data_IF_241070580816
#
_entry.id   IF_241070580816
#
_cell.length_a   1.000
_cell.length_b   1.000
_cell.length_c   1.000
_cell.angle_alpha   90.00
_cell.angle_beta   90.00
_cell.angle_gamma   90.00
#
_symmetry.space_group_name_H-M   'P 1'
#
loop_
_entity.id
_entity.type
_entity.pdbx_description
1 polymer ?
#
# COMPACT_ATOMS: atom_id res chain seq x y z
N UNK A 1 -6.04 11.32 -1.71
CA UNK A 1 -5.95 12.43 -0.76
C UNK A 1 -4.43 12.05 -0.08
N UNK A 2 -3.99 12.99 0.32
CA UNK A 2 -2.62 13.11 0.97
C UNK A 2 -2.79 13.46 2.70
N UNK A 3 -1.73 13.27 3.57
CA UNK A 3 -1.55 13.56 4.67
C UNK A 3 -0.48 14.51 5.21
N UNK A 4 0.23 14.61 3.34
CA UNK A 4 1.63 15.04 3.46
C UNK A 4 2.04 15.35 2.02
N UNK A 5 2.81 16.15 1.26
CA UNK A 5 3.04 16.85 0.36
C UNK A 5 4.67 17.40 0.65
N UNK A 6 5.09 17.80 -0.68
CA UNK A 6 6.51 18.55 -0.19
C UNK A 6 6.39 19.81 -0.87
N UNK A 7 7.40 20.46 -0.70
CA UNK A 7 7.66 22.19 -0.92
C UNK A 7 8.51 21.98 -1.98
N UNK A 8 9.09 21.30 -2.42
CA UNK A 8 10.39 21.29 -3.63
C UNK A 8 9.77 19.66 -4.55
N UNK A 9 10.66 19.99 -6.34
CA UNK A 9 10.22 19.36 -6.43
C UNK A 9 10.77 17.78 -6.79
N UNK A 10 11.61 17.87 -5.76
CA UNK A 10 12.96 17.11 -5.38
C UNK A 10 12.30 16.30 -3.99
N UNK A 11 11.85 16.35 -3.89
CA UNK A 11 10.57 16.27 -2.80
C UNK A 11 12.06 15.39 -1.34
N UNK A 12 12.44 16.41 -0.69
CA UNK A 12 13.01 16.70 0.19
C UNK A 12 12.40 17.66 1.37
N UNK A 13 12.01 18.51 1.01
CA UNK A 13 11.36 19.34 2.35
C UNK A 13 9.67 18.56 2.21
N UNK A 14 9.34 17.81 3.36
CA UNK A 14 8.06 17.50 3.66
C UNK A 14 7.28 18.01 4.56
N UNK A 15 5.76 18.56 3.89
CA UNK A 15 5.05 18.94 4.74
C UNK A 15 3.75 17.98 5.30
N UNK A 16 3.71 18.25 6.90
CA UNK A 16 2.35 17.33 6.88
C UNK A 16 1.42 18.33 6.57
N UNK A 17 0.03 17.63 6.48
CA UNK A 17 -1.29 18.56 6.38
C UNK A 17 -1.39 18.76 7.65
N UNK A 18 -1.45 18.60 8.96
CA UNK A 18 -1.33 19.12 9.81
C UNK A 18 -0.95 19.96 10.52
N UNK A 19 0.33 20.24 10.33
CA UNK A 19 1.31 21.23 10.02
C UNK A 19 1.66 22.85 8.92
N UNK A 20 0.11 22.31 8.07
CA UNK A 20 -0.39 23.42 6.94
C UNK A 20 -1.30 24.23 7.35
N UNK A 21 -0.46 25.94 7.88
CA UNK A 21 -1.12 26.94 8.44
C UNK A 21 -2.49 27.66 7.37
N UNK A 22 -2.79 28.44 7.76
CA UNK A 22 -3.63 29.39 6.83
C UNK A 22 -3.34 30.10 5.69
N UNK A 23 -1.30 30.73 6.17
CA UNK A 23 -0.27 30.85 5.36
C UNK A 23 0.02 30.15 4.04
N UNK A 24 -0.33 28.83 4.16
CA UNK A 24 -0.03 27.87 3.02
C UNK A 24 -1.29 27.63 2.19
N UNK A 25 -2.78 28.09 2.20
CA UNK A 25 -3.45 27.93 1.41
C UNK A 25 -3.32 28.27 -0.08
N UNK A 26 -2.66 29.88 -0.04
CA UNK A 26 -2.77 29.20 -1.80
C UNK A 26 -0.99 29.33 -2.39
N UNK A 27 -0.29 28.48 -1.12
CA UNK A 27 0.86 27.70 -1.70
C UNK A 27 0.48 26.23 -2.50
N UNK A 28 1.29 26.16 -3.76
CA UNK A 28 1.02 24.75 -4.13
C UNK A 28 2.60 24.06 -3.60
N UNK A 29 2.31 22.84 -3.49
CA UNK A 29 3.10 21.53 -2.91
C UNK A 29 2.86 20.41 -4.37
N UNK A 30 3.96 19.56 -4.01
CA UNK A 30 4.16 18.69 -4.85
C UNK A 30 3.75 17.41 -4.70
N UNK A 31 3.34 16.54 -5.22
CA UNK A 31 2.41 15.11 -5.18
C UNK A 31 3.56 14.51 -4.47
N UNK A 32 3.74 13.22 -3.73
CA UNK A 32 4.47 12.52 -3.01
C UNK A 32 4.68 11.37 -3.92
N UNK A 33 4.23 11.40 -4.82
CA UNK A 33 4.87 9.96 -6.29
C UNK A 33 6.07 10.81 -6.81
N UNK A 34 7.16 10.74 -6.62
CA UNK A 34 8.16 11.34 -7.07
C UNK A 34 8.36 11.16 -9.18
N UNK A 35 7.10 10.30 -9.52
CA UNK A 35 6.98 10.17 -11.40
C UNK A 35 5.38 11.69 -11.38
N UNK A 36 5.10 11.67 -10.75
CA UNK A 36 3.94 12.43 -10.67
C UNK A 36 4.02 14.17 -10.43
N UNK A 37 4.37 15.20 -11.45
CA UNK A 37 4.75 16.70 -11.25
C UNK A 37 3.29 17.17 -10.78
N UNK A 38 1.93 16.43 -10.24
CA UNK A 38 0.80 17.36 -10.13
C UNK A 38 1.72 18.34 -8.71
N UNK A 39 1.05 19.16 -9.02
CA UNK A 39 0.42 20.19 -7.72
C UNK A 39 -0.96 20.11 -7.00
N UNK A 40 -0.20 20.19 -5.78
CA UNK A 40 -1.28 19.96 -4.29
C UNK A 40 -1.20 21.55 -3.69
N UNK A 41 -2.71 21.19 -3.09
CA UNK A 41 -3.28 22.89 -2.19
C UNK A 41 -3.99 21.95 -1.03
N UNK A 42 -3.54 22.83 0.02
CA UNK A 42 -4.06 22.51 1.38
C UNK A 42 -5.78 22.79 1.40
N UNK A 43 -6.06 21.64 1.84
CA UNK A 43 -7.69 22.02 2.11
C UNK A 43 -7.95 21.32 3.36
N UNK A 44 -8.99 22.32 3.70
CA UNK A 44 -9.69 21.77 5.20
C UNK A 44 -8.94 22.75 6.08
N UNK A 45 -8.16 23.24 5.66
CA UNK A 45 -7.03 24.64 6.41
C UNK A 45 -7.67 25.50 7.38
N UNK A 46 -9.09 25.45 7.95
CA UNK A 46 -10.49 25.92 7.95
C UNK A 46 -10.53 25.67 9.65
N UNK A 47 -9.70 24.69 10.15
CA UNK A 47 -10.27 23.87 11.12
C UNK A 47 -11.60 22.83 11.29
N UNK A 48 -12.91 23.02 9.85
CA UNK A 48 -13.74 22.22 9.70
C UNK A 48 -14.05 20.34 9.62
N UNK A 49 -12.28 19.73 9.25
CA UNK A 49 -12.40 18.63 9.17
C UNK A 49 -10.84 18.62 9.53
N UNK A 50 -10.15 17.96 9.31
CA UNK A 50 -8.77 17.25 9.43
C UNK A 50 -8.24 17.63 7.98
N UNK A 51 -6.84 18.55 8.16
CA UNK A 51 -6.21 19.19 6.70
C UNK A 51 -5.79 17.92 5.62
N UNK A 52 -6.07 18.22 4.45
CA UNK A 52 -5.30 17.32 3.42
C UNK A 52 -4.91 17.89 2.47
N UNK A 53 -3.81 17.20 1.37
CA UNK A 53 -3.28 17.40 -0.12
C UNK A 53 -4.61 17.37 -0.75
N UNK A 54 -4.98 18.06 -1.89
CA UNK A 54 -5.52 17.49 -2.96
C UNK A 54 -5.30 18.40 -4.39
N UNK A 55 -4.80 17.79 -5.32
CA UNK A 55 -4.83 18.57 -7.31
C UNK A 55 -6.25 18.99 -6.85
N UNK A 56 -6.51 20.03 -6.79
CA UNK A 56 -7.52 20.60 -7.10
C UNK A 56 -7.79 21.44 -8.52
N UNK A 57 -6.60 21.92 -8.96
CA UNK A 57 -6.66 23.09 -10.14
C UNK A 57 -6.53 22.10 -11.32
N UNK A 58 -7.49 22.11 -12.88
CA UNK A 58 -7.08 20.80 -13.70
C UNK A 58 -5.85 20.96 -14.59
N UNK A 59 -5.26 22.07 -14.40
CA UNK A 59 -3.88 22.14 -14.91
C UNK A 59 -2.38 21.10 -14.51
N UNK A 60 -3.01 20.97 -13.09
CA UNK A 60 -2.12 19.96 -11.85
C UNK A 60 -2.53 18.65 -11.96
N UNK A 61 -2.93 18.34 -12.55
CA UNK A 61 -3.58 16.79 -12.60
C UNK A 61 -2.78 15.79 -12.40
N UNK A 62 -3.18 14.47 -11.49
CA UNK A 62 -2.08 13.36 -11.55
C UNK A 62 -1.87 12.89 -12.57
N UNK A 63 -1.22 12.42 -12.71
CA UNK A 63 -0.74 11.25 -13.74
C UNK A 63 -1.71 9.90 -13.63
N UNK A 64 -2.37 9.13 -15.10
CA UNK A 64 -2.90 7.94 -14.60
C UNK A 64 -2.32 7.34 -13.35
N UNK A 65 -3.41 6.36 -12.73
CA UNK A 65 -3.12 5.53 -11.53
C UNK A 65 -2.03 5.98 -10.10
N UNK A 66 -1.89 7.25 -10.11
CA UNK A 66 -1.32 8.05 -9.02
C UNK A 66 -1.67 7.54 -7.87
N UNK A 67 -1.22 7.07 -6.89
CA UNK A 67 -2.30 6.86 -5.56
C UNK A 67 -2.48 7.94 -5.23
N UNK A 68 -2.22 9.00 -5.32
CA UNK A 68 -2.86 10.18 -4.43
C UNK A 68 -4.09 11.02 -5.55
N UNK A 69 -4.29 10.33 -6.80
CA UNK A 69 -5.23 11.17 -7.29
C UNK A 69 -7.28 10.72 -6.93
N UNK A 70 -6.92 9.31 -6.76
CA UNK A 70 -8.10 8.90 -5.95
C UNK A 70 -8.23 9.19 -4.82
N UNK A 71 -9.35 9.59 -4.59
CA UNK A 71 -10.42 9.44 -2.91
C UNK A 71 -11.02 8.15 -2.88
N UNK A 72 -10.96 7.77 -3.23
CA UNK A 72 -12.36 6.74 -3.67
C UNK A 72 -11.74 5.41 -2.22
N UNK A 73 -11.04 5.43 -1.64
CA UNK A 73 -11.02 5.02 -0.07
C UNK A 73 -10.87 5.83 0.91
N UNK A 74 -12.44 6.11 1.02
CA UNK A 74 -12.51 6.77 2.62
C UNK A 74 -11.56 6.04 3.54
N UNK A 75 -10.68 6.31 3.97
CA UNK A 75 -10.27 6.58 5.04
C UNK A 75 -10.71 6.75 6.25
N UNK A 76 -11.41 6.78 6.76
CA UNK A 76 -12.19 7.03 7.89
C UNK A 76 -11.63 7.04 9.43
N UNK A 77 -10.45 7.86 9.18
CA UNK A 77 -9.67 8.34 10.72
C UNK A 77 -10.46 8.11 11.80
N UNK A 78 -11.77 8.40 11.72
CA UNK A 78 -12.62 7.95 12.93
C UNK A 78 -13.08 7.01 13.29
N UNK A 79 -12.96 5.99 12.58
CA UNK A 79 -12.98 4.83 12.15
C UNK A 79 -12.59 3.68 12.44
N UNK A 80 -10.90 3.93 12.60
CA UNK A 80 -9.58 3.10 12.70
C UNK A 80 -8.93 3.61 14.07
N UNK A 81 -8.65 3.02 15.12
CA UNK A 81 -7.60 3.15 16.16
C UNK A 81 -6.39 3.20 15.80
N UNK A 82 -5.56 4.26 15.15
CA UNK A 82 -4.53 4.28 15.23
C UNK A 82 -3.64 3.73 16.32
N UNK A 83 -3.93 3.55 17.26
CA UNK A 83 -3.18 2.97 18.69
C UNK A 83 -3.19 1.68 18.54
N UNK A 84 -4.67 1.08 18.48
CA UNK A 84 -4.48 -0.60 18.26
C UNK A 84 -3.63 -0.99 17.25
N UNK A 85 -3.47 -0.57 15.97
CA UNK A 85 -2.96 -1.41 14.76
C UNK A 85 -1.86 -1.95 15.20
N UNK A 86 -1.64 -3.05 14.98
CA UNK A 86 -0.64 -4.20 14.42
C UNK A 86 -0.51 -4.40 13.35
N UNK A 87 0.92 -4.22 12.44
CA UNK A 87 0.86 -4.50 11.24
C UNK A 87 0.98 -5.90 11.27
N UNK A 88 1.58 -6.69 11.90
CA UNK A 88 1.95 -8.06 11.89
C UNK A 88 0.85 -8.96 12.25
N UNK A 89 0.11 -8.39 13.26
CA UNK A 89 -1.38 -8.98 13.33
C UNK A 89 -2.42 -8.55 12.00
N UNK A 90 -2.42 -7.67 11.36
CA UNK A 90 -2.59 -7.41 10.33
C UNK A 90 -2.28 -8.48 8.73
N UNK A 91 -0.95 -8.48 8.70
CA UNK A 91 -0.17 -9.52 7.65
C UNK A 91 -0.47 -10.48 7.69
N UNK A 92 -0.71 -11.17 9.38
CA UNK A 92 -0.31 -12.53 9.74
C UNK A 92 -2.40 -13.03 8.92
N UNK A 93 -3.54 -12.15 9.08
CA UNK A 93 -4.87 -12.00 8.89
C UNK A 93 -5.23 -12.51 7.34
N UNK A 94 -4.25 -11.68 6.48
CA UNK A 94 -4.25 -11.98 4.71
C UNK A 94 -3.43 -13.32 4.27
N UNK A 95 -2.69 -13.93 5.13
CA UNK A 95 -1.30 -15.17 5.06
C UNK A 95 -2.26 -16.25 5.66
N UNK A 96 -3.61 -15.81 6.15
CA UNK A 96 -3.88 -17.60 6.89
C UNK A 96 -4.97 -17.63 5.43
N UNK A 97 -5.08 -18.81 5.33
CA UNK A 97 -5.52 -20.08 4.39
C UNK A 97 -6.87 -20.12 5.43
N UNK A 98 -8.10 -19.66 5.28
CA UNK A 98 -9.42 -19.94 5.37
C UNK A 98 -9.68 -21.00 4.76
N UNK A 99 -9.84 -22.09 6.45
CA UNK A 99 -10.91 -23.52 5.85
C UNK A 99 -12.11 -23.06 5.58
N UNK A 100 -13.01 -23.68 4.65
CA UNK A 100 -14.21 -23.29 4.43
C UNK A 100 -15.04 -23.80 5.95
N UNK A 101 -15.02 -22.72 7.51
CA UNK A 101 -15.80 -23.20 7.78
C UNK A 101 -17.55 -23.05 7.96
N UNK A 102 -18.15 -24.55 8.21
CA UNK A 102 -19.70 -24.28 7.93
C UNK A 102 -20.20 -23.48 9.07
N UNK A 103 -20.94 -22.59 8.62
CA UNK A 103 -21.28 -21.49 9.53
C UNK A 103 -22.74 -22.00 10.13
N UNK A 104 -22.37 -22.74 11.47
CA UNK A 104 -23.49 -23.20 12.13
C UNK A 104 -23.02 -22.13 13.42
N UNK A 105 -24.32 -21.22 13.92
CA UNK A 105 -23.57 -20.72 15.02
C UNK A 105 -24.68 -18.92 14.71
N UNK A 106 -25.72 -18.97 15.53
CA UNK A 106 -26.50 -17.83 15.28
C UNK A 106 -26.12 -17.04 16.68
N UNK A 107 -25.63 -16.05 16.69
CA UNK A 107 -25.42 -14.97 17.38
C UNK A 107 -26.21 -13.94 17.11
N UNK A 108 -27.25 -13.49 17.79
CA UNK A 108 -27.98 -12.32 18.02
C UNK A 108 -27.28 -10.79 18.23
N UNK A 109 -27.46 -10.58 17.36
CA UNK A 109 -27.44 -8.52 17.23
C UNK A 109 -27.74 -8.47 18.50
N UNK A 110 -27.25 -8.11 19.63
CA UNK A 110 -27.73 -6.53 20.35
C UNK A 110 -27.48 -5.61 19.89
N UNK A 111 -28.82 -4.78 19.65
CA UNK A 111 -28.39 -3.44 19.36
C UNK A 111 -27.99 -2.68 20.83
N UNK A 112 -26.91 -1.36 20.23
CA UNK A 112 -26.68 -0.31 21.47
C UNK A 112 -24.87 -1.05 21.55
N UNK A 113 -24.20 0.34 20.90
CA UNK A 113 -23.15 0.76 21.91
C UNK A 113 -21.77 -0.11 22.03
N UNK A 114 -21.44 -0.61 21.58
CA UNK A 114 -19.94 -0.96 21.17
C UNK A 114 -19.08 -0.41 20.13
N UNK A 115 -18.34 0.07 20.12
CA UNK A 115 -16.86 0.43 19.21
C UNK A 115 -16.62 -1.13 18.81
N UNK A 116 -16.59 -2.12 18.24
CA UNK A 116 -15.70 -2.68 17.76
C UNK A 116 -14.59 -2.73 17.09
N UNK A 117 -13.39 -2.73 17.80
CA UNK A 117 -12.32 -2.63 16.76
C UNK A 117 -12.41 -3.05 15.53
N UNK A 118 -12.49 -2.19 14.31
CA UNK A 118 -12.51 -2.71 12.93
C UNK A 118 -10.72 -2.74 12.36
N UNK A 119 -10.88 -4.02 12.69
CA UNK A 119 -9.40 -4.09 12.32
C UNK A 119 -9.53 -4.64 10.37
N UNK A 120 -8.09 -3.67 10.63
CA UNK A 120 -7.62 -3.37 9.09
C UNK A 120 -7.02 -4.31 8.28
N UNK A 121 -8.05 -5.73 7.68
CA UNK A 121 -8.09 -7.12 7.35
C UNK A 121 -7.58 -7.22 5.55
N UNK A 122 -8.09 -5.68 5.10
CA UNK A 122 -7.67 -6.21 3.36
C UNK A 122 -6.26 -5.32 3.23
N UNK A 123 -5.74 -6.17 2.14
CA UNK A 123 -4.27 -4.96 1.67
C UNK A 123 -4.68 -3.92 1.04
N UNK A 124 -5.83 -3.77 0.44
CA UNK A 124 -6.41 -2.45 -0.01
C UNK A 124 -6.01 -1.19 1.19
N UNK A 125 -6.72 -1.65 2.03
CA UNK A 125 -6.48 -0.61 3.69
C UNK A 125 -5.44 -0.34 4.11
N UNK A 126 -4.56 -1.56 4.00
CA UNK A 126 -3.23 -0.97 4.80
C UNK A 126 -2.03 -0.44 4.07
N UNK A 127 -2.30 -0.48 2.65
CA UNK A 127 -1.70 0.22 1.23
C UNK A 127 -2.33 1.17 1.69
N UNK A 128 -3.41 1.35 1.40
CA UNK A 128 -4.09 2.96 1.66
C UNK A 128 -3.35 4.05 2.88
N UNK A 129 -3.24 3.25 3.71
CA UNK A 129 -2.76 3.88 5.67
C UNK A 129 -0.95 4.12 4.77
N UNK A 130 -0.47 3.27 3.90
CA UNK A 130 0.95 2.70 3.84
C UNK A 130 1.45 4.11 2.49
N UNK A 131 0.48 4.83 2.13
CA UNK A 131 0.54 6.00 0.47
C UNK A 131 0.24 7.04 1.57
N UNK A 132 -0.89 7.26 2.22
CA UNK A 132 -1.25 8.42 3.11
C UNK A 132 -0.38 8.95 3.94
N UNK A 133 0.92 8.30 4.88
CA UNK A 133 1.98 8.96 5.67
C UNK A 133 3.04 8.61 4.74
N UNK A 134 4.12 9.82 4.95
CA UNK A 134 5.26 9.61 4.76
C UNK A 134 6.19 8.45 5.49
N UNK A 135 7.24 7.83 4.72
CA UNK A 135 8.03 6.70 4.97
C UNK A 135 8.42 6.92 6.85
N UNK A 136 8.67 7.74 7.21
CA UNK A 136 9.28 8.15 8.82
C UNK A 136 8.06 8.01 9.94
N UNK A 137 6.99 8.08 9.50
CA UNK A 137 5.91 8.36 10.45
C UNK A 137 5.51 7.10 10.56
N UNK A 138 4.91 6.80 11.98
CA UNK A 138 4.54 5.46 12.85
C UNK A 138 3.20 5.49 12.91
N UNK A 139 2.73 4.73 12.45
CA UNK A 139 1.60 4.07 12.61
C UNK A 139 0.97 3.28 13.62
N UNK A 140 0.51 3.09 14.42
CA UNK A 140 0.82 2.34 15.80
C UNK A 140 1.92 2.08 16.30
N UNK A 141 2.40 0.59 15.86
CA UNK A 141 3.62 0.29 16.36
C UNK A 141 5.06 0.11 15.21
N UNK A 142 4.22 0.64 14.13
CA UNK A 142 5.00 0.44 13.51
C UNK A 142 5.56 1.36 12.17
N UNK A 143 6.87 1.83 11.36
CA UNK A 143 6.72 2.69 10.70
C UNK A 143 6.66 2.75 9.37
N UNK A 144 5.99 3.45 8.81
CA UNK A 144 5.34 3.17 7.04
C UNK A 144 6.62 2.59 6.12
N UNK A 145 7.47 2.89 6.37
CA UNK A 145 8.42 2.69 5.45
C UNK A 145 9.73 1.51 5.93
N UNK A 146 8.65 0.29 7.22
CA UNK A 146 8.96 -0.76 7.59
C UNK A 146 7.91 -1.64 7.06
N UNK A 147 6.87 -0.94 6.68
CA UNK A 147 5.60 -1.53 6.32
C UNK A 147 5.41 -1.94 4.70
N UNK A 148 5.87 -0.78 3.88
CA UNK A 148 5.96 -0.97 2.73
C UNK A 148 7.07 -1.05 1.81
N UNK A 149 7.42 -1.49 0.88
CA UNK A 149 8.47 -1.47 0.04
C UNK A 149 7.59 -0.67 -1.43
N UNK A 150 7.71 0.45 -1.85
CA UNK A 150 7.77 1.58 -3.16
C UNK A 150 9.05 2.17 -3.20
N UNK A 151 8.40 3.05 -4.31
CA UNK A 151 9.77 4.16 -4.76
C UNK A 151 9.73 5.08 -3.26
N UNK A 152 9.13 5.33 -2.58
CA UNK A 152 9.79 6.38 -1.37
C UNK A 152 10.12 5.50 -0.20
N UNK A 153 10.33 3.79 -0.30
CA UNK A 153 10.77 3.44 0.73
C UNK A 153 11.98 2.85 0.58
N UNK A 154 12.19 2.64 -0.72
CA UNK A 154 13.71 1.88 -1.38
C UNK A 154 14.56 2.04 -0.17
N UNK A 155 15.24 3.25 -0.10
CA UNK A 155 16.14 3.31 0.23
C UNK A 155 16.76 2.59 1.85
N UNK A 156 15.49 2.18 2.44
CA UNK A 156 15.18 1.65 3.69
C UNK A 156 16.01 0.48 3.98
N UNK A 157 16.01 -0.30 2.95
CA UNK A 157 15.66 -1.61 2.77
C UNK A 157 17.49 -2.30 1.62
N UNK A 158 18.47 -1.49 2.28
CA UNK A 158 19.90 -2.14 1.74
C UNK A 158 20.25 -3.33 2.44
N UNK A 159 19.38 -3.95 3.02
CA UNK A 159 20.17 -5.35 3.33
C UNK A 159 19.31 -6.26 2.73
N UNK A 160 18.28 -5.42 2.35
CA UNK A 160 17.31 -6.85 1.47
C UNK A 160 15.82 -6.58 2.23
N UNK A 161 15.21 -7.28 1.47
CA UNK A 161 13.12 -7.08 1.67
C UNK A 161 13.00 -8.23 2.73
N UNK A 162 12.79 -8.27 3.78
CA UNK A 162 12.35 -9.23 4.98
C UNK A 162 11.36 -9.53 5.42
N UNK A 163 10.75 -10.14 5.74
CA UNK A 163 9.30 -10.53 6.65
C UNK A 163 7.91 -9.91 5.96
N UNK A 164 7.55 -9.73 6.78
CA UNK A 164 5.99 -9.48 7.05
C UNK A 164 6.42 -7.63 5.90
N UNK A 165 5.99 -7.61 4.68
CA UNK A 165 6.17 -6.62 3.71
C UNK A 165 4.70 -6.18 2.60
N UNK A 166 4.35 -5.45 2.84
CA UNK A 166 3.57 -5.20 1.17
C UNK A 166 4.55 -4.57 0.53
N UNK A 167 4.51 -5.05 -0.85
CA UNK A 167 5.00 -4.70 -2.32
C UNK A 167 4.39 -3.77 -2.94
N UNK A 168 4.51 -2.99 -3.48
CA UNK A 168 4.29 -1.89 -4.62
C UNK A 168 5.31 -2.36 -5.80
N UNK A 169 4.52 -2.70 -6.39
CA UNK A 169 5.26 -3.84 -7.67
C UNK A 169 4.64 -3.41 -9.27
N UNK A 170 5.74 -3.74 -9.70
CA UNK A 170 5.37 -3.80 -11.44
C UNK A 170 5.99 -5.27 -12.59
N UNK A 171 4.85 -5.24 -13.63
CA UNK A 171 5.50 -6.65 -14.51
C UNK A 171 6.62 -5.74 -15.47
N UNK A 172 7.96 -6.80 -15.53
CA UNK A 172 8.85 -6.75 -16.38
C UNK A 172 8.92 -8.14 -17.11
N UNK A 173 9.38 -7.78 -18.54
CA UNK A 173 9.46 -8.87 -19.21
C UNK A 173 8.58 -10.27 -19.45
N UNK A 174 9.72 -11.33 -19.26
CA UNK A 174 8.58 -12.64 -18.57
C UNK A 174 8.13 -13.06 -17.01
N UNK A 175 7.15 -13.05 -16.62
CA UNK A 175 6.12 -12.60 -15.41
C UNK A 175 6.16 -14.03 -14.86
N UNK A 176 5.92 -15.28 -15.61
CA UNK A 176 5.60 -16.12 -14.91
C UNK A 176 6.48 -17.73 -15.59
N UNK A 177 6.20 -18.34 -14.58
CA UNK A 177 6.72 -20.19 -14.97
C UNK A 177 5.26 -21.07 -14.57
N UNK A 178 4.64 -21.51 -15.67
CA UNK A 178 3.55 -22.33 -15.20
C UNK A 178 4.00 -23.97 -15.18
N UNK A 179 5.27 -24.36 -15.31
CA UNK A 179 6.08 -25.60 -14.58
C UNK A 179 6.07 -25.45 -12.97
N UNK A 180 6.52 -24.17 -12.47
CA UNK A 180 6.81 -24.00 -11.04
C UNK A 180 5.93 -23.53 -10.56
N UNK A 181 4.82 -22.87 -10.55
CA UNK A 181 3.18 -22.17 -10.73
C UNK A 181 4.03 -20.48 -9.92
N UNK A 182 4.98 -20.02 -10.38
CA UNK A 182 5.11 -18.54 -9.99
C UNK A 182 4.81 -17.44 -10.98
N UNK A 183 4.94 -16.73 -10.28
CA UNK A 183 4.54 -15.31 -10.89
C UNK A 183 5.96 -14.66 -10.01
N UNK A 184 6.79 -13.74 -11.26
CA UNK A 184 7.77 -12.92 -11.06
C UNK A 184 6.75 -11.29 -11.44
N UNK A 185 7.72 -10.86 -10.01
CA UNK A 185 7.57 -8.92 -10.38
C UNK A 185 8.65 -8.48 -9.56
N UNK A 186 8.66 -6.88 -9.88
CA UNK A 186 9.73 -6.33 -10.09
C UNK A 186 9.89 -5.07 -9.12
N UNK A 187 10.32 -4.45 -8.19
CA UNK A 187 9.68 -3.20 -7.18
C UNK A 187 11.67 -2.75 -6.84
N UNK A 188 11.36 -1.35 -6.56
CA UNK A 188 10.96 -0.50 -6.91
C UNK A 188 10.49 -0.43 -8.13
N UNK A 189 9.26 0.38 -8.56
CA UNK A 189 9.10 0.83 -9.91
C UNK A 189 9.44 1.69 -10.83
N UNK A 190 9.70 2.67 -10.09
CA UNK A 190 10.67 3.59 -10.82
C UNK A 190 12.41 3.44 -11.31
N UNK A 191 13.06 2.83 -10.09
CA UNK A 191 13.98 1.86 -10.07
C UNK A 191 13.97 0.46 -9.92
N UNK A 192 13.86 -0.21 -10.35
CA UNK A 192 13.69 -1.80 -10.13
C UNK A 192 15.41 -2.43 -9.47
N UNK A 193 15.07 -2.71 -8.54
CA UNK A 193 16.46 -3.49 -8.27
C UNK A 193 16.21 -4.78 -7.08
N UNK A 194 15.10 -5.09 -7.20
CA UNK A 194 14.71 -6.11 -6.59
C UNK A 194 13.43 -7.45 -7.04
N UNK A 195 13.63 -8.71 -7.17
CA UNK A 195 13.24 -9.31 -8.10
C UNK A 195 11.84 -10.39 -6.89
N UNK A 196 10.94 -10.10 -7.12
CA UNK A 196 9.62 -11.19 -6.52
C UNK A 196 9.36 -11.95 -6.44
N UNK A 197 9.32 -13.32 -5.97
CA UNK A 197 8.85 -14.79 -6.69
C UNK A 197 7.68 -14.79 -5.68
N UNK A 198 6.36 -15.17 -6.43
CA UNK A 198 5.10 -15.34 -5.79
C UNK A 198 5.31 -17.32 -6.03
N UNK A 199 5.18 -17.64 -5.35
CA UNK A 199 5.01 -19.13 -5.29
C UNK A 199 3.72 -19.32 -4.97
N UNK A 200 2.69 -20.12 -5.82
CA UNK A 200 1.36 -20.53 -5.73
C UNK A 200 1.66 -22.09 -6.13
N UNK A 201 1.12 -22.91 -4.89
CA UNK A 201 0.59 -24.01 -4.60
C UNK A 201 -0.49 -24.71 -5.57
N UNK A 202 -1.54 -24.03 -5.27
CA UNK A 202 -2.85 -23.86 -5.85
C UNK A 202 -2.96 -23.72 -6.94
N UNK A 203 -3.18 -24.68 -8.36
CA UNK A 203 -3.27 -24.66 -9.79
C UNK A 203 -4.29 -23.78 -10.08
N UNK A 204 -5.09 -23.40 -9.25
CA UNK A 204 -6.20 -22.73 -9.79
C UNK A 204 -6.22 -21.46 -9.09
N UNK A 205 -5.91 -21.21 -8.01
CA UNK A 205 -4.83 -19.87 -7.67
C UNK A 205 -4.16 -19.23 -8.31
N UNK A 206 -2.97 -20.28 -8.80
CA UNK A 206 -2.04 -19.55 -9.89
C UNK A 206 -3.10 -18.95 -11.06
N UNK A 207 -3.69 -19.97 -11.78
CA UNK A 207 -3.95 -19.34 -12.97
C UNK A 207 -4.98 -18.01 -12.98
N UNK A 208 -5.89 -18.35 -11.67
CA UNK A 208 -6.65 -16.78 -11.50
C UNK A 208 -5.47 -15.44 -11.47
N UNK A 209 -4.95 -15.98 -10.49
CA UNK A 209 -3.53 -14.47 -10.12
C UNK A 209 -2.75 -14.04 -11.81
N UNK A 210 -2.21 -15.43 -11.97
CA UNK A 210 -1.56 -15.13 -13.82
C UNK A 210 -2.78 -14.49 -14.27
N UNK A 211 -3.68 -14.57 -14.54
CA UNK A 211 -4.50 -14.00 -15.01
C UNK A 211 -4.91 -12.44 -15.31
N UNK A 212 -4.98 -12.78 -14.03
CA UNK A 212 -5.00 -10.84 -13.27
C UNK A 212 -4.37 -10.12 -13.27
N UNK A 213 -3.09 -10.68 -13.49
CA UNK A 213 -1.54 -10.25 -13.67
C UNK A 213 -1.54 -9.79 -14.98
N UNK A 214 -1.89 -10.80 -15.54
CA UNK A 214 -1.85 -10.41 -17.19
C UNK A 214 -1.84 -9.27 -18.19
N UNK A 215 -3.84 -9.44 -17.41
CA UNK A 215 -4.93 -8.26 -17.89
C UNK A 215 -4.66 -6.27 -17.41
N UNK A 216 -3.48 -6.84 -16.20
CA UNK A 216 -3.11 -5.79 -15.51
C UNK A 216 -1.70 -5.53 -15.80
N UNK A 217 -1.04 -5.69 -16.77
CA UNK A 217 0.65 -5.14 -16.70
C UNK A 217 1.03 -4.24 -16.68
N UNK A 218 0.24 -3.34 -17.08
CA UNK A 218 0.32 -1.59 -17.05
C UNK A 218 -0.13 -0.94 -15.66
N UNK A 219 -0.42 -1.63 -14.29
CA UNK A 219 -0.67 -1.00 -13.21
C UNK A 219 0.11 -1.65 -12.21
N UNK A 220 0.36 -0.93 -11.12
CA UNK A 220 0.66 -1.49 -10.17
C UNK A 220 0.12 -2.83 -9.83
N UNK A 221 0.97 -3.81 -8.87
CA UNK A 221 0.55 -4.62 -8.63
C UNK A 221 1.23 -4.89 -7.11
N UNK A 222 -0.18 -5.18 -6.24
CA UNK A 222 0.45 -4.36 -4.70
C UNK A 222 -0.33 -6.06 -4.46
N UNK A 223 1.36 -6.62 -3.26
CA UNK A 223 1.36 -8.05 -2.95
C UNK A 223 1.75 -8.03 -1.03
N UNK A 224 1.36 -9.05 -0.57
CA UNK A 224 1.39 -8.76 0.93
C UNK A 224 1.83 -10.38 1.27
N UNK A 225 3.43 -10.34 1.60
CA UNK A 225 3.87 -11.16 1.18
C UNK A 225 4.85 -11.77 3.19
N UNK A 226 4.96 -12.82 3.69
CA UNK A 226 5.80 -13.28 4.27
C UNK A 226 7.53 -12.76 3.21
N UNK A 227 8.21 -11.98 3.83
CA UNK A 227 9.12 -12.51 2.03
C UNK A 227 11.05 -13.41 3.09
N UNK A 228 11.44 -13.71 1.87
CA UNK A 228 12.61 -14.29 2.17
C UNK A 228 13.06 -14.65 1.43
N UNK A 229 14.28 -14.74 1.54
CA UNK A 229 15.73 -14.69 0.45
C UNK A 229 15.46 -15.95 -0.42
N UNK A 230 15.53 -15.80 -1.72
CA UNK A 230 15.67 -16.76 -2.39
C UNK A 230 16.82 -17.43 -3.04
N UNK A 231 16.65 -18.60 -3.94
CA UNK A 231 17.53 -19.52 -4.05
C UNK A 231 18.73 -19.07 -5.72
N UNK A 232 17.96 -17.72 -5.92
CA UNK A 232 18.65 -17.38 -7.07
C UNK A 232 19.18 -15.68 -6.92
N UNK A 233 19.76 -15.79 -5.63
CA UNK A 233 20.86 -15.07 -5.48
C UNK A 233 20.55 -13.51 -4.68
N UNK A 234 21.06 -12.40 -4.90
CA UNK A 234 21.26 -11.53 -3.99
C UNK A 234 19.98 -10.46 -4.74
N UNK A 235 18.90 -9.77 -4.02
CA UNK A 235 17.80 -9.21 -4.49
C UNK A 235 16.78 -10.03 -4.91
N UNK A 236 16.92 -11.48 -4.90
CA UNK A 236 15.48 -12.03 -5.44
C UNK A 236 14.74 -12.38 -3.70
N UNK A 237 13.76 -12.11 -3.75
CA UNK A 237 12.63 -12.63 -2.55
C UNK A 237 11.90 -13.43 -3.04
N UNK A 238 11.27 -14.46 -2.00
CA UNK A 238 10.33 -15.03 -2.37
C UNK A 238 9.14 -15.26 -1.41
N UNK A 239 8.15 -15.27 -1.92
CA UNK A 239 7.32 -15.56 -0.85
C UNK A 239 6.04 -16.39 -1.44
N UNK A 240 4.92 -17.08 -0.08
CA UNK A 240 4.03 -18.00 -0.51
C UNK A 240 2.67 -17.42 -0.75
N UNK A 241 1.63 -17.84 -1.77
CA UNK A 241 0.78 -17.37 -1.97
C UNK A 241 -0.46 -18.36 -1.48
N UNK A 242 -1.31 -18.08 -0.57
CA UNK A 242 -2.29 -19.30 -0.19
C UNK A 242 -3.77 -18.75 -0.50
N UNK A 243 -3.82 -17.31 -0.75
CA UNK A 243 -4.93 -17.16 -0.94
C UNK A 243 -5.01 -15.59 -2.40
N UNK A 244 -5.87 -15.13 -3.15
CA UNK A 244 -6.05 -13.60 -3.82
C UNK A 244 -6.35 -12.75 -2.81
N UNK A 245 -6.76 -12.99 -1.45
CA UNK A 245 -6.62 -11.54 -0.71
C UNK A 245 -4.93 -10.85 0.25
N UNK A 246 -3.87 -11.55 -0.44
CA UNK A 246 -2.50 -11.07 -0.70
C UNK A 246 -2.15 -10.52 -1.73
N UNK A 247 -3.27 -9.87 -2.35
CA UNK A 247 -2.81 -9.35 -4.01
C UNK A 247 -3.85 -8.53 -4.58
N UNK A 248 -3.57 -7.11 -4.73
CA UNK A 248 -4.47 -5.96 -5.53
C UNK A 248 -4.42 -5.24 -6.24
N UNK A 249 -4.74 -4.78 -7.49
CA UNK A 249 -4.65 -3.83 -8.46
C UNK A 249 -5.05 -2.67 -8.29
#
# INVERSE_FOLDING_TARGET
MANHAYRDKERQDLILASEALEENRDKSFYCPNPLCNSKLFVCAGDGSRKAYFRATKSAYKHIANCPYANSSVAFDDNKFNELNFSFENAMQNLLVKKNPKNSSGNSKKSSYGEYYNLTLSTIKQIYSICKRFPPNYSYGNEKIGRMILDDRTAYWYPKGVFGFKIIESCVKGRFYDSDKNEIYLVAPVANPNYHFILSISDINLYKKIRNMVFENKDKFIIVAGDWKASNLGYGYFETRIYSDRQITI
#
